data_IF_485326427365
#
_entry.id   IF_485326427365
#
_cell.length_a   1.000
_cell.length_b   1.000
_cell.length_c   1.000
_cell.angle_alpha   90.00
_cell.angle_beta   90.00
_cell.angle_gamma   90.00
#
_symmetry.space_group_name_H-M   'P 1'
#
loop_
_entity.id
_entity.type
_entity.pdbx_description
1 polymer ?
#
# COMPACT_ATOMS: atom_id res chain seq x y z
N UNK A 1 -55.82 3.45 12.73
CA UNK A 1 -55.35 3.65 13.67
C UNK A 1 -54.65 2.51 14.66
N UNK A 2 -53.19 2.20 14.34
CA UNK A 2 -52.56 0.99 14.99
C UNK A 2 -52.88 1.08 16.62
N UNK A 3 -53.13 0.04 17.23
CA UNK A 3 -52.81 0.69 18.48
C UNK A 3 -51.48 -0.31 18.86
N UNK A 4 -50.75 0.75 19.18
CA UNK A 4 -49.28 0.01 19.72
C UNK A 4 -49.39 -0.33 21.36
N UNK A 5 -49.43 -1.92 21.64
CA UNK A 5 -48.83 -1.34 22.76
C UNK A 5 -47.84 -1.39 23.60
N UNK A 6 -47.22 -1.75 24.56
CA UNK A 6 -46.23 -1.07 25.18
C UNK A 6 -44.80 -1.55 25.17
N UNK A 7 -45.62 -3.46 24.87
CA UNK A 7 -44.44 -3.69 24.67
C UNK A 7 -43.81 -4.17 22.58
N UNK A 8 -44.93 -4.11 22.00
CA UNK A 8 -44.69 -3.24 20.59
C UNK A 8 -43.61 -1.96 20.64
N UNK A 9 -43.75 -0.87 21.37
CA UNK A 9 -43.28 0.50 21.64
C UNK A 9 -41.35 -0.19 21.84
N UNK A 10 -41.20 -1.09 22.71
CA UNK A 10 -39.71 -1.63 23.47
C UNK A 10 -39.39 -2.36 22.21
N UNK A 11 -40.29 -3.37 21.63
CA UNK A 11 -39.48 -3.76 20.37
C UNK A 11 -38.89 -3.26 19.36
N UNK A 12 -40.06 -2.40 18.77
CA UNK A 12 -39.38 -1.03 17.97
C UNK A 12 -38.43 -0.18 18.07
N UNK A 13 -38.02 0.57 19.76
CA UNK A 13 -36.91 1.22 20.11
C UNK A 13 -35.66 0.11 19.84
N UNK A 14 -35.52 -1.59 20.79
CA UNK A 14 -35.00 -1.81 20.62
C UNK A 14 -34.29 -2.14 19.31
N UNK A 15 -35.20 -2.75 18.13
CA UNK A 15 -34.15 -2.58 16.67
C UNK A 15 -33.89 -1.67 15.96
N UNK A 16 -34.62 -0.08 16.71
CA UNK A 16 -34.06 1.21 15.91
C UNK A 16 -32.83 1.14 16.59
N UNK A 17 -32.45 0.99 17.93
CA UNK A 17 -31.58 1.38 18.48
C UNK A 17 -30.08 0.60 18.16
N UNK A 18 -30.26 -0.99 18.14
CA UNK A 18 -29.45 -1.84 17.91
C UNK A 18 -28.96 -1.43 15.92
N UNK A 19 -30.01 -1.06 15.09
CA UNK A 19 -29.18 -0.40 13.62
C UNK A 19 -28.84 0.78 13.36
N UNK A 20 -28.77 1.69 14.65
CA UNK A 20 -28.04 2.97 14.70
C UNK A 20 -26.80 2.79 15.67
N UNK A 21 -26.73 1.71 16.07
CA UNK A 21 -25.33 1.36 16.64
C UNK A 21 -24.77 0.37 15.97
N UNK A 22 -25.27 -0.61 14.62
CA UNK A 22 -24.63 -1.24 14.05
C UNK A 22 -23.97 0.46 12.76
N UNK A 23 -24.64 0.84 12.23
CA UNK A 23 -24.70 2.29 11.47
C UNK A 23 -23.37 2.89 12.08
N UNK A 24 -23.18 3.04 13.21
CA UNK A 24 -22.51 3.96 13.84
C UNK A 24 -21.22 3.01 13.51
N UNK A 25 -21.14 2.16 13.99
CA UNK A 25 -20.11 1.20 14.03
C UNK A 25 -19.18 1.15 12.90
N UNK A 26 -20.09 0.78 11.94
CA UNK A 26 -19.12 1.14 10.52
C UNK A 26 -18.78 1.82 10.13
N UNK A 27 -19.65 3.15 10.59
CA UNK A 27 -18.73 5.03 10.01
C UNK A 27 -17.33 5.15 10.85
N UNK A 28 -17.29 4.86 12.00
CA UNK A 28 -16.57 5.24 12.91
C UNK A 28 -15.24 4.37 12.93
N UNK A 29 -14.97 3.20 12.06
CA UNK A 29 -14.59 1.78 11.89
C UNK A 29 -13.31 2.15 10.97
N UNK A 30 -13.28 3.16 9.88
CA UNK A 30 -12.54 3.50 8.99
C UNK A 30 -11.23 4.75 9.18
N UNK A 31 -11.29 4.81 10.13
CA UNK A 31 -9.84 5.10 10.34
C UNK A 31 -8.43 5.19 9.17
N UNK A 32 -8.51 5.87 8.06
CA UNK A 32 -7.38 5.60 7.46
C UNK A 32 -6.32 5.91 7.49
N UNK A 33 -5.00 4.92 7.71
CA UNK A 33 -3.74 5.09 8.08
C UNK A 33 -3.29 5.91 6.76
N UNK A 34 -3.14 7.60 7.03
CA UNK A 34 -2.33 8.35 5.97
C UNK A 34 -0.81 7.59 6.79
N UNK A 35 -0.20 7.05 5.90
CA UNK A 35 1.10 6.88 5.88
C UNK A 35 1.81 8.13 5.65
N UNK A 36 2.00 8.91 7.09
CA UNK A 36 3.18 10.02 7.13
C UNK A 36 4.77 9.12 6.62
N UNK A 37 5.11 9.12 4.88
CA UNK A 37 6.52 9.50 4.63
C UNK A 37 7.22 10.47 6.08
N UNK A 38 7.75 9.94 6.84
CA UNK A 38 8.89 11.04 7.59
C UNK A 38 10.05 10.58 6.70
N UNK A 39 9.91 11.36 5.83
CA UNK A 39 11.37 11.68 5.60
C UNK A 39 12.23 11.81 6.43
N UNK A 40 13.03 10.77 6.69
CA UNK A 40 14.26 11.67 8.02
C UNK A 40 15.66 11.92 6.95
N UNK A 41 15.97 13.78 6.63
CA UNK A 41 16.90 14.17 6.06
C UNK A 41 18.04 13.14 5.89
N UNK A 42 18.44 12.00 5.85
CA UNK A 42 19.83 11.69 5.25
C UNK A 42 20.16 12.60 4.87
N UNK A 43 21.87 13.13 5.17
CA UNK A 43 22.65 14.25 4.87
C UNK A 43 23.15 13.84 3.68
N UNK A 44 23.47 14.84 2.97
CA UNK A 44 23.83 15.13 1.26
C UNK A 44 25.09 14.64 1.38
N UNK A 45 25.72 13.91 0.40
CA UNK A 45 27.14 13.23 0.14
C UNK A 45 27.33 14.19 -0.69
N UNK A 46 28.44 15.04 -0.60
CA UNK A 46 29.52 16.09 -1.41
C UNK A 46 30.07 15.96 -2.44
N UNK A 47 29.57 16.74 -3.26
CA UNK A 47 29.51 16.81 -5.21
C UNK A 47 31.16 16.34 -5.22
N UNK A 48 31.44 15.31 -6.42
CA UNK A 48 32.56 15.24 -7.11
C UNK A 48 32.15 14.91 -8.43
N UNK A 49 33.01 15.39 -9.27
CA UNK A 49 32.83 16.06 -10.72
C UNK A 49 32.87 15.67 -11.76
N UNK A 50 31.83 16.77 -12.74
CA UNK A 50 31.43 16.19 -14.17
C UNK A 50 32.58 15.51 -14.65
N UNK A 51 31.84 14.68 -15.27
CA UNK A 51 32.58 13.69 -16.43
C UNK A 51 31.33 13.34 -17.65
N UNK A 52 31.71 13.92 -18.37
CA UNK A 52 31.22 13.45 -19.97
C UNK A 52 30.03 13.35 -20.39
N UNK A 53 28.90 14.45 -21.11
CA UNK A 53 27.52 13.99 -21.48
C UNK A 53 27.92 12.60 -22.41
N UNK A 54 27.13 11.60 -22.12
CA UNK A 54 26.90 10.27 -22.37
C UNK A 54 25.71 10.95 -23.51
N UNK A 55 25.82 10.08 -24.59
CA UNK A 55 24.94 10.41 -26.07
C UNK A 55 24.26 9.71 -25.73
N UNK A 56 22.93 9.73 -26.21
CA UNK A 56 21.38 8.98 -26.03
C UNK A 56 21.82 8.14 -27.25
N UNK A 57 22.71 6.86 -26.81
CA UNK A 57 22.12 5.83 -27.67
C UNK A 57 21.15 5.32 -27.65
N UNK A 58 19.77 5.53 -28.01
CA UNK A 58 18.35 5.28 -28.65
C UNK A 58 19.08 3.40 -28.65
N UNK A 59 18.43 2.38 -27.65
CA UNK A 59 18.31 0.98 -27.71
C UNK A 59 17.26 0.69 -27.34
N UNK A 60 16.33 0.22 -27.35
CA UNK A 60 15.10 -0.41 -26.86
C UNK A 60 15.63 -1.24 -26.01
N UNK A 61 16.13 -0.93 -25.09
CA UNK A 61 16.60 -1.93 -23.93
C UNK A 61 15.62 -2.42 -22.88
N UNK A 62 15.24 -3.73 -23.53
CA UNK A 62 14.07 -4.29 -22.83
C UNK A 62 14.34 -4.27 -21.26
N UNK A 63 13.39 -3.79 -20.99
CA UNK A 63 13.40 -3.86 -19.22
C UNK A 63 13.63 -5.11 -18.48
N UNK A 64 14.88 -4.72 -17.62
CA UNK A 64 14.99 -6.28 -16.90
C UNK A 64 13.81 -6.61 -15.89
N UNK A 65 13.64 -7.54 -16.24
CA UNK A 65 12.24 -8.30 -15.02
C UNK A 65 13.01 -9.09 -13.92
N UNK A 66 12.12 -8.35 -12.81
CA UNK A 66 12.33 -9.25 -11.50
C UNK A 66 10.94 -9.03 -10.92
N UNK A 67 11.11 -10.52 -10.13
CA UNK A 67 9.55 -10.59 -9.35
C UNK A 67 10.31 -10.93 -7.90
N UNK A 68 9.37 -10.23 -7.34
CA UNK A 68 9.08 -10.10 -5.59
C UNK A 68 7.98 -10.40 -5.14
N UNK A 69 8.62 -12.00 -4.18
CA UNK A 69 7.37 -12.80 -3.78
C UNK A 69 7.06 -11.69 -2.07
N UNK A 70 5.89 -12.21 -1.77
CA UNK A 70 6.38 -11.59 -0.29
C UNK A 70 5.42 -12.61 0.48
N UNK A 71 5.47 -13.13 1.38
CA UNK A 71 4.25 -13.89 2.54
C UNK A 71 4.54 -13.09 3.66
N UNK A 72 4.14 -13.14 5.03
CA UNK A 72 3.52 -12.47 6.45
C UNK A 72 4.59 -11.48 6.53
N UNK A 73 5.94 -12.53 6.49
CA UNK A 73 7.20 -11.58 7.21
C UNK A 73 8.43 -11.90 6.29
N UNK A 74 8.35 -12.12 5.51
CA UNK A 74 9.31 -12.75 4.50
C UNK A 74 9.21 -11.95 2.56
N UNK A 75 10.25 -11.47 2.17
CA UNK A 75 10.27 -11.16 0.95
C UNK A 75 11.37 -12.33 0.14
N UNK A 76 11.47 -12.51 -1.28
CA UNK A 76 11.55 -13.06 -1.89
C UNK A 76 12.04 -13.13 -3.54
N UNK A 77 13.06 -11.88 -3.63
CA UNK A 77 14.41 -12.33 -2.84
C UNK A 77 14.49 -11.02 -1.64
N UNK A 78 15.23 -10.96 -0.90
CA UNK A 78 15.50 -9.85 0.05
C UNK A 78 16.34 -8.56 -0.49
N UNK A 79 17.28 -8.73 -1.41
CA UNK A 79 18.19 -8.15 -2.14
C UNK A 79 17.68 -8.31 -3.58
N UNK A 80 17.79 -6.75 -4.42
CA UNK A 80 17.92 -7.10 -5.47
C UNK A 80 19.02 -5.83 -6.25
N UNK A 81 20.43 -6.35 -6.87
CA UNK A 81 21.49 -5.65 -7.41
C UNK A 81 21.14 -5.22 -8.77
N UNK A 82 21.05 -3.53 -9.24
CA UNK A 82 20.51 -3.27 -10.29
C UNK A 82 21.99 -2.71 -10.93
N UNK A 83 22.08 -1.96 -12.22
CA UNK A 83 23.28 -1.05 -12.34
C UNK A 83 22.50 0.35 -12.54
N UNK A 84 22.82 1.41 -12.18
CA UNK A 84 22.66 2.69 -12.52
C UNK A 84 22.25 3.13 -13.74
N UNK A 85 20.92 3.55 -14.12
CA UNK A 85 20.19 3.52 -15.55
C UNK A 85 19.95 2.53 -16.33
N UNK A 86 19.79 1.10 -15.32
CA UNK A 86 19.13 0.08 -15.87
C UNK A 86 17.44 0.36 -16.11
N UNK A 87 17.09 -0.09 -17.08
CA UNK A 87 15.04 0.13 -16.65
C UNK A 87 15.27 -1.03 -16.00
N UNK A 88 14.12 -1.16 -15.02
CA UNK A 88 13.77 -2.35 -14.21
C UNK A 88 12.41 -2.42 -14.65
N UNK A 89 11.38 -3.73 -14.72
CA UNK A 89 9.93 -3.83 -15.03
C UNK A 89 10.02 -4.80 -13.29
N UNK A 90 9.64 -4.37 -12.32
CA UNK A 90 8.92 -5.32 -10.70
C UNK A 90 7.75 -5.49 -10.66
N UNK A 91 7.75 -6.71 -10.56
CA UNK A 91 6.53 -7.65 -10.35
C UNK A 91 6.56 -8.05 -8.84
N UNK A 92 5.69 -7.23 -8.21
CA UNK A 92 5.66 -7.61 -6.52
C UNK A 92 4.14 -8.36 -6.64
N UNK A 93 4.60 -9.76 -5.91
CA UNK A 93 3.63 -10.79 -5.70
C UNK A 93 3.04 -10.78 -4.60
N UNK A 94 2.38 -10.98 -3.55
CA UNK A 94 2.00 -11.41 -2.28
C UNK A 94 1.95 -12.88 -2.91
N UNK A 95 1.98 -13.92 -1.88
CA UNK A 95 1.85 -15.29 -1.94
C UNK A 95 1.48 -15.49 -0.37
N UNK A 96 1.13 -14.55 0.48
CA UNK A 96 0.78 -14.96 2.10
C UNK A 96 -0.97 -14.58 1.80
N UNK A 97 -1.64 -14.95 3.19
CA UNK A 97 -2.58 -14.64 3.30
C UNK A 97 -3.23 -13.50 3.96
N UNK A 98 -1.85 -12.66 4.39
CA UNK A 98 -1.52 -11.40 5.22
C UNK A 98 -2.02 -10.15 3.38
N UNK A 99 -2.40 -9.53 4.10
CA UNK A 99 -2.33 -8.23 2.72
C UNK A 99 -1.36 -7.68 2.69
N UNK A 100 -0.60 -6.93 1.68
CA UNK A 100 0.95 -6.35 1.95
C UNK A 100 0.85 -5.01 0.90
N UNK A 101 1.54 -4.39 1.11
CA UNK A 101 1.74 -2.77 0.07
C UNK A 101 3.27 -3.43 -0.45
N UNK A 102 4.08 -2.02 -1.28
CA UNK A 102 5.12 -2.19 -1.67
C UNK A 102 5.81 -0.93 -2.00
N UNK A 103 6.72 -0.73 -1.84
CA UNK A 103 7.77 0.72 -1.80
C UNK A 103 8.71 0.98 -1.87
N UNK A 104 9.26 1.54 -2.63
CA UNK A 104 10.76 1.95 -2.79
C UNK A 104 11.00 3.31 -2.83
N UNK A 105 11.43 3.66 -1.26
CA UNK A 105 11.50 5.23 -0.87
C UNK A 105 12.78 5.57 -1.34
N UNK A 106 12.73 6.66 -1.88
CA UNK A 106 13.43 7.75 -2.95
C UNK A 106 13.21 7.68 -4.30
N UNK A 107 12.14 6.75 -4.74
CA UNK A 107 12.33 6.45 -6.11
C UNK A 107 10.28 7.03 -6.54
N UNK A 108 9.64 6.99 -5.08
CA UNK A 108 8.44 7.79 -5.51
C UNK A 108 7.62 6.37 -6.08
N UNK A 109 8.28 5.26 -5.48
CA UNK A 109 7.24 4.03 -6.78
C UNK A 109 6.97 3.23 -5.22
N UNK A 110 5.61 2.80 -5.40
CA UNK A 110 4.66 1.84 -4.52
C UNK A 110 3.11 1.81 -4.97
N UNK A 111 2.87 0.43 -4.78
CA UNK A 111 1.98 -0.10 -4.80
C UNK A 111 0.41 0.32 -3.96
N UNK A 112 -0.46 0.09 -4.19
CA UNK A 112 -1.50 -0.11 -3.85
C UNK A 112 -2.08 -1.52 -3.08
N UNK A 113 -2.68 -1.26 -1.85
CA UNK A 113 -2.89 -2.91 -0.92
C UNK A 113 -2.84 -3.67 -2.18
N UNK A 114 -2.17 -5.22 -1.42
CA UNK A 114 -2.30 -6.21 -2.62
C UNK A 114 -2.79 -7.32 -1.74
N UNK A 115 -4.10 -7.65 -2.20
CA UNK A 115 -5.17 -8.75 -1.54
C UNK A 115 -3.85 -9.92 -1.04
N UNK A 116 -4.39 -10.92 -0.53
CA UNK A 116 -4.24 -12.48 -0.42
C UNK A 116 -4.12 -13.04 -2.19
N UNK A 117 -2.88 -14.21 -2.25
CA UNK A 117 -2.70 -14.84 -3.14
C UNK A 117 -1.66 -15.84 -3.07
#
# INVERSE_FOLDING_TARGET
MIKLNNKTIWIGLGVLVAVGAAGLFLMYGKSGSSNVYNSANVANPTSVPTAAAVQPSGSDKSAKEVTVEASEFKLSPSTINLKVGEKVSLTFKNTGAASHNFTIPGLQVATKTIGSG
#
